data_IF_757413963793
#
_entry.id   IF_757413963793
#
_cell.length_a   1.000
_cell.length_b   1.000
_cell.length_c   1.000
_cell.angle_alpha   90.00
_cell.angle_beta   90.00
_cell.angle_gamma   90.00
#
_symmetry.space_group_name_H-M   'P 1'
#
loop_
_entity.id
_entity.type
_entity.pdbx_description
1 polymer ?
#
# COMPACT_ATOMS: atom_id res chain seq x y z
N UNK A 1 83.02 36.92 12.49
CA UNK A 1 82.78 35.80 13.47
C UNK A 1 81.19 35.90 13.46
N UNK A 2 80.51 34.93 12.98
CA UNK A 2 78.62 34.87 12.41
C UNK A 2 78.02 35.22 13.75
N UNK A 3 76.61 36.18 13.26
CA UNK A 3 75.64 36.23 13.30
C UNK A 3 74.66 34.98 12.84
N UNK A 4 74.07 33.96 13.60
CA UNK A 4 73.27 32.88 13.43
C UNK A 4 71.77 33.42 12.99
N UNK A 5 71.61 33.13 11.78
CA UNK A 5 69.62 33.36 11.31
C UNK A 5 68.68 32.74 12.10
N UNK A 6 68.10 33.42 13.08
CA UNK A 6 66.86 32.84 13.73
C UNK A 6 65.60 32.28 13.30
N UNK A 7 65.81 31.64 11.96
CA UNK A 7 64.85 30.42 11.46
C UNK A 7 64.28 29.14 11.65
N UNK A 8 64.29 28.99 13.20
CA UNK A 8 63.83 27.85 13.43
C UNK A 8 62.44 27.66 12.81
N UNK A 9 62.73 26.42 12.54
CA UNK A 9 61.29 25.46 11.95
C UNK A 9 60.23 26.50 11.52
N UNK A 10 59.69 26.67 10.04
CA UNK A 10 58.43 26.86 9.55
C UNK A 10 58.53 25.47 8.57
N UNK A 11 57.37 24.41 9.27
CA UNK A 11 56.23 23.89 8.18
C UNK A 11 56.60 22.80 7.51
N UNK A 12 57.77 22.18 7.17
CA UNK A 12 57.78 21.13 6.26
C UNK A 12 57.45 19.88 6.32
N UNK A 13 56.58 19.98 7.82
CA UNK A 13 55.58 18.95 8.17
C UNK A 13 54.29 19.03 7.67
N UNK A 14 53.65 19.97 8.04
CA UNK A 14 52.00 20.91 7.93
C UNK A 14 51.65 20.63 6.56
N UNK A 15 52.71 20.72 5.83
CA UNK A 15 52.25 20.59 4.14
C UNK A 15 52.15 19.33 3.33
N UNK A 16 53.10 18.42 4.16
CA UNK A 16 52.99 17.07 3.56
C UNK A 16 51.79 16.39 4.12
N UNK A 17 51.59 16.34 5.98
CA UNK A 17 50.15 15.85 5.95
C UNK A 17 49.04 16.82 5.21
N UNK A 18 49.07 17.97 5.10
CA UNK A 18 47.82 18.64 4.61
C UNK A 18 47.70 17.87 3.28
N UNK A 19 48.76 17.33 2.01
CA UNK A 19 48.63 17.03 0.99
C UNK A 19 48.10 15.45 1.14
N UNK A 20 48.54 14.98 2.09
CA UNK A 20 47.92 13.33 2.37
C UNK A 20 46.69 13.47 2.79
N UNK A 21 45.91 14.50 3.65
CA UNK A 21 45.07 14.27 4.10
C UNK A 21 44.01 15.19 2.76
N UNK A 22 44.24 15.75 2.06
CA UNK A 22 43.54 16.24 0.30
C UNK A 22 43.50 15.14 -0.44
N UNK A 23 44.69 13.99 -0.17
CA UNK A 23 44.26 12.92 -0.68
C UNK A 23 43.85 11.96 -0.65
N UNK A 24 43.27 11.45 0.66
CA UNK A 24 42.90 10.89 1.58
C UNK A 24 40.97 10.81 1.36
N UNK A 25 40.98 12.84 1.63
CA UNK A 25 39.28 13.13 1.06
C UNK A 25 39.06 12.94 -0.34
N UNK A 26 39.69 13.24 -1.15
CA UNK A 26 39.49 13.04 -2.56
C UNK A 26 39.07 11.40 -3.02
N UNK A 27 40.43 10.37 -2.66
CA UNK A 27 40.10 9.24 -2.85
C UNK A 27 38.87 8.40 -1.85
N UNK A 28 38.47 9.17 -0.79
CA UNK A 28 37.04 8.83 0.03
C UNK A 28 35.77 9.49 -1.25
N UNK A 29 35.76 11.05 -1.36
CA UNK A 29 34.96 11.50 -2.23
C UNK A 29 34.38 10.64 -3.06
N UNK A 30 35.61 10.24 -3.95
CA UNK A 30 35.54 9.26 -5.55
C UNK A 30 35.28 8.26 -5.38
N UNK A 31 35.52 7.45 -4.77
CA UNK A 31 35.15 5.83 -3.41
C UNK A 31 33.35 5.75 -3.29
N UNK A 32 32.89 7.12 -2.56
CA UNK A 32 32.07 7.53 -2.04
C UNK A 32 30.95 7.57 -3.61
N UNK A 33 31.53 8.11 -4.60
CA UNK A 33 30.52 9.00 -5.55
C UNK A 33 30.53 7.42 -6.90
N UNK A 34 31.56 6.61 -6.97
CA UNK A 34 31.57 5.58 -7.34
C UNK A 34 30.63 4.59 -6.69
N UNK A 35 30.30 4.42 -5.59
CA UNK A 35 29.51 3.40 -4.61
C UNK A 35 28.13 3.96 -4.60
N UNK A 36 27.97 5.65 -4.76
CA UNK A 36 26.75 5.73 -4.91
C UNK A 36 26.45 5.71 -6.61
N UNK A 37 26.77 5.87 -7.29
CA UNK A 37 26.99 5.80 -8.65
C UNK A 37 26.65 4.12 -8.73
N UNK A 38 27.29 3.13 -8.94
CA UNK A 38 27.46 2.01 -8.71
C UNK A 38 25.82 1.49 -8.11
N UNK A 39 25.85 2.06 -7.27
CA UNK A 39 24.65 1.22 -6.62
C UNK A 39 23.29 2.06 -6.88
N UNK A 40 23.15 3.06 -7.58
CA UNK A 40 22.29 3.65 -8.59
C UNK A 40 22.13 2.87 -9.61
N UNK A 41 23.56 2.60 -10.78
CA UNK A 41 23.42 1.48 -11.68
C UNK A 41 22.66 -0.01 -11.52
N UNK A 42 23.22 -0.18 -10.40
CA UNK A 42 22.07 -1.33 -10.01
C UNK A 42 21.19 -1.58 -9.96
N UNK A 43 20.66 -0.06 -9.12
CA UNK A 43 19.13 0.10 -8.86
C UNK A 43 18.66 0.11 -10.44
N UNK A 44 18.96 0.82 -11.13
CA UNK A 44 18.67 1.06 -12.86
C UNK A 44 18.56 -0.49 -13.67
N UNK A 45 19.96 -1.51 -13.46
CA UNK A 45 19.62 -2.30 -14.33
C UNK A 45 18.85 -3.53 -13.70
N UNK A 46 18.61 -3.36 -12.73
CA UNK A 46 17.45 -4.52 -12.14
C UNK A 46 16.22 -3.63 -12.93
N UNK A 47 15.48 -2.56 -12.90
CA UNK A 47 14.81 -1.75 -13.60
C UNK A 47 14.13 -2.14 -14.65
N UNK A 48 15.55 -1.93 -15.69
CA UNK A 48 15.51 -2.20 -17.08
C UNK A 48 14.83 -3.86 -17.33
N UNK A 49 15.94 -4.51 -16.98
CA UNK A 49 15.29 -5.87 -17.01
C UNK A 49 14.16 -5.83 -16.82
N UNK A 50 13.44 -5.80 -15.82
CA UNK A 50 11.82 -5.79 -15.36
C UNK A 50 10.89 -5.40 -16.26
N UNK A 51 11.28 -4.34 -16.94
CA UNK A 51 10.26 -3.55 -17.99
C UNK A 51 10.26 -4.24 -19.52
N UNK A 52 11.27 -4.92 -19.66
CA UNK A 52 11.59 -5.92 -20.53
C UNK A 52 11.07 -7.44 -20.35
N UNK A 53 10.95 -7.54 -19.24
CA UNK A 53 10.19 -9.18 -19.06
C UNK A 53 8.71 -8.78 -18.49
N UNK A 54 8.46 -7.67 -17.94
CA UNK A 54 6.81 -7.17 -18.06
C UNK A 54 6.50 -6.84 -19.55
N UNK A 55 7.06 -6.09 -20.66
CA UNK A 55 7.21 -6.32 -21.90
C UNK A 55 6.66 -7.63 -22.70
N UNK A 56 7.12 -8.22 -22.37
CA UNK A 56 7.10 -9.78 -22.59
C UNK A 56 6.16 -10.30 -21.80
N UNK A 57 5.18 -9.64 -21.25
CA UNK A 57 3.84 -11.05 -20.60
C UNK A 57 2.65 -9.97 -21.05
N UNK A 58 2.72 -9.09 -21.47
CA UNK A 58 1.85 -8.23 -22.78
C UNK A 58 1.50 -8.82 -23.86
N UNK A 59 2.56 -9.66 -24.10
CA UNK A 59 2.40 -10.06 -25.81
C UNK A 59 0.89 -11.13 -25.68
N UNK A 60 1.16 -11.70 -24.56
CA UNK A 60 -0.02 -12.79 -24.66
C UNK A 60 -1.50 -11.89 -24.09
N UNK A 61 -2.54 -12.83 -24.46
CA UNK A 61 -3.55 -12.08 -23.94
C UNK A 61 -3.76 -12.94 -23.05
N UNK A 62 -4.41 -12.28 -21.73
CA UNK A 62 -3.98 -12.82 -20.16
C UNK A 62 -5.37 -13.52 -20.65
N UNK A 63 -5.73 -14.46 -19.72
CA UNK A 63 -6.35 -15.73 -19.58
C UNK A 63 -5.71 -16.31 -17.65
N UNK A 64 -7.68 -16.75 -17.33
CA UNK A 64 -6.85 -17.17 -15.73
C UNK A 64 -6.43 -18.75 -15.58
N UNK A 65 -6.11 -18.78 -14.97
CA UNK A 65 -5.84 -20.29 -14.92
C UNK A 65 -6.52 -20.47 -13.64
N UNK A 66 -7.94 -21.56 -13.91
CA UNK A 66 -8.04 -21.65 -12.57
C UNK A 66 -7.76 -22.38 -11.47
N UNK A 67 -7.27 -23.47 -12.54
CA UNK A 67 -6.40 -24.29 -11.46
C UNK A 67 -5.25 -23.50 -10.18
N UNK A 68 -4.39 -23.04 -11.41
CA UNK A 68 -2.96 -22.01 -10.05
C UNK A 68 -3.86 -21.05 -9.33
N UNK A 69 -4.77 -20.15 -9.54
CA UNK A 69 -5.75 -19.77 -9.08
C UNK A 69 -6.12 -20.19 -7.56
N UNK A 70 -7.00 -21.22 -7.72
CA UNK A 70 -7.75 -22.06 -6.51
C UNK A 70 -6.59 -22.64 -5.53
N UNK A 71 -5.40 -23.44 -6.29
CA UNK A 71 -4.40 -23.57 -5.65
C UNK A 71 -3.85 -22.45 -4.77
N UNK A 72 -3.67 -21.12 -5.30
CA UNK A 72 -2.75 -19.97 -4.65
C UNK A 72 -3.74 -19.64 -3.66
N UNK A 73 -4.93 -19.74 -3.98
CA UNK A 73 -6.22 -19.25 -3.19
C UNK A 73 -6.50 -19.99 -1.53
N UNK A 74 -6.13 -21.50 -1.93
CA UNK A 74 -6.27 -22.36 -0.93
C UNK A 74 -4.84 -21.81 0.26
N UNK A 75 -3.72 -21.43 -0.47
CA UNK A 75 -2.51 -21.08 0.47
C UNK A 75 -2.82 -19.86 1.38
N UNK A 76 -3.84 -19.34 0.78
CA UNK A 76 -4.17 -17.93 1.58
C UNK A 76 -5.11 -18.40 2.58
N UNK A 77 -6.21 -19.03 2.32
CA UNK A 77 -6.93 -19.25 3.24
C UNK A 77 -6.72 -20.19 4.44
N UNK A 78 -5.09 -20.69 4.44
CA UNK A 78 -4.53 -21.63 5.49
C UNK A 78 -4.14 -20.71 6.20
N UNK A 79 -3.67 -19.19 6.01
CA UNK A 79 -2.78 -18.49 6.30
C UNK A 79 -3.40 -17.39 7.14
N UNK A 80 -4.30 -16.64 6.06
CA UNK A 80 -5.04 -15.73 6.53
C UNK A 80 -6.22 -15.73 6.99
N UNK A 81 -6.92 -16.74 6.33
CA UNK A 81 -8.12 -16.68 6.34
C UNK A 81 -9.58 -15.31 6.09
N UNK A 82 -9.48 -14.86 5.28
CA UNK A 82 -10.06 -13.08 5.37
C UNK A 82 -11.68 -13.48 5.37
N UNK A 83 -12.20 -14.74 5.27
CA UNK A 83 -13.83 -14.80 5.81
C UNK A 83 -13.94 -15.01 7.09
N UNK A 84 -13.29 -14.88 7.71
CA UNK A 84 -13.11 -15.31 9.35
C UNK A 84 -12.23 -14.08 10.23
N UNK A 85 -11.34 -13.78 9.26
CA UNK A 85 -10.79 -12.73 9.89
C UNK A 85 -9.91 -11.35 9.47
N UNK A 86 -10.75 -10.67 8.09
CA UNK A 86 -10.42 -9.84 7.62
C UNK A 86 -10.74 -8.63 8.65
N UNK A 87 -12.00 -8.59 9.02
CA UNK A 87 -12.46 -7.64 10.28
C UNK A 87 -12.64 -8.26 11.76
N UNK A 88 -12.45 -7.21 12.29
CA UNK A 88 -12.72 -7.88 13.74
C UNK A 88 -14.13 -7.52 13.75
N UNK A 89 -14.94 -8.89 14.54
CA UNK A 89 -15.82 -8.99 14.21
C UNK A 89 -16.23 -9.41 16.49
N UNK A 90 -17.96 -9.31 16.75
CA UNK A 90 -18.56 -9.62 17.74
C UNK A 90 -17.62 -11.68 18.30
N UNK A 91 -18.03 -12.29 16.75
CA UNK A 91 -17.43 -13.68 17.19
C UNK A 91 -15.93 -13.78 16.90
N UNK A 92 -15.63 -13.27 16.54
CA UNK A 92 -13.69 -13.80 16.60
C UNK A 92 -12.78 -12.58 17.57
N UNK A 93 -13.70 -11.63 18.16
CA UNK A 93 -12.98 -10.94 19.00
C UNK A 93 -13.97 -10.51 19.78
N UNK A 94 -14.76 -11.55 21.09
CA UNK A 94 -15.90 -11.06 22.08
C UNK A 94 -15.08 -10.13 22.84
N UNK A 95 -16.47 -9.72 24.09
CA UNK A 95 -15.99 -8.89 24.88
C UNK A 95 -15.03 -9.61 26.05
N UNK A 96 -14.31 -7.97 26.28
CA UNK A 96 -12.92 -8.42 27.44
C UNK A 96 -11.99 -9.49 26.73
N UNK A 97 -11.55 -9.42 25.88
CA UNK A 97 -10.91 -9.67 24.37
C UNK A 97 -9.35 -8.89 24.87
N UNK A 98 -8.48 -9.39 25.04
CA UNK A 98 -7.10 -8.73 25.07
C UNK A 98 -6.55 -8.79 24.11
N UNK A 99 -6.86 -8.16 22.90
CA UNK A 99 -6.18 -7.64 21.40
C UNK A 99 -5.27 -7.54 21.68
N UNK A 100 -3.71 -7.76 20.46
CA UNK A 100 -2.59 -7.27 20.74
C UNK A 100 -2.98 -6.48 19.18
N UNK A 101 -2.09 -5.22 19.43
CA UNK A 101 -2.01 -4.69 18.46
C UNK A 101 -0.46 -4.94 17.71
N UNK A 102 -0.78 -5.19 16.05
CA UNK A 102 -0.28 -5.52 14.90
C UNK A 102 1.34 -5.11 14.89
N UNK A 103 1.66 -3.98 15.53
CA UNK A 103 2.58 -3.39 15.33
C UNK A 103 3.53 -3.24 16.82
N UNK A 104 2.83 -2.86 17.99
CA UNK A 104 2.71 -2.24 19.21
C UNK A 104 3.21 -3.35 20.26
N UNK A 105 3.61 -4.29 20.13
CA UNK A 105 3.78 -5.75 20.92
C UNK A 105 3.64 -5.62 22.26
N UNK A 106 3.41 -4.41 23.00
CA UNK A 106 3.78 -4.63 24.04
C UNK A 106 2.21 -3.83 24.81
N UNK A 107 1.81 -3.23 23.46
CA UNK A 107 0.39 -2.71 23.85
C UNK A 107 -0.67 -3.39 23.59
N UNK A 108 -1.67 -3.62 24.47
CA UNK A 108 -2.76 -4.89 24.60
C UNK A 108 -4.22 -3.57 24.84
N UNK A 109 -5.32 -4.08 23.96
CA UNK A 109 -6.25 -3.31 23.84
C UNK A 109 -6.97 -4.16 24.29
N UNK A 110 -7.72 -3.33 25.48
CA UNK A 110 -9.05 -4.40 26.18
C UNK A 110 -10.61 -4.02 25.55
N UNK A 111 -10.58 -5.02 25.00
CA UNK A 111 -12.75 -4.77 23.69
C UNK A 111 -13.40 -4.49 25.27
N UNK A 112 -13.99 -3.08 25.48
CA UNK A 112 -14.82 -2.65 26.15
C UNK A 112 -16.20 -2.54 25.22
N UNK A 113 -17.06 -2.92 26.56
CA UNK A 113 -18.81 -2.35 25.98
C UNK A 113 -18.73 -1.90 24.47
N UNK A 114 -18.26 -0.57 25.15
CA UNK A 114 -18.75 0.11 23.78
C UNK A 114 -18.00 -0.24 22.29
N UNK A 115 -16.25 -0.49 22.45
CA UNK A 115 -15.95 -0.72 21.23
C UNK A 115 -16.55 -2.61 20.71
N UNK A 116 -17.01 -3.33 21.56
CA UNK A 116 -18.01 -4.20 21.79
C UNK A 116 -18.81 -4.14 20.58
N UNK A 117 -19.61 -3.03 20.86
CA UNK A 117 -21.07 -2.90 20.06
C UNK A 117 -21.11 -2.63 18.84
N UNK A 118 -19.16 -1.55 18.35
CA UNK A 118 -19.20 -1.12 16.87
C UNK A 118 -18.86 -2.51 16.36
N UNK A 119 -18.79 -3.23 16.39
CA UNK A 119 -18.07 -4.77 15.54
C UNK A 119 -19.40 -5.08 15.18
N UNK A 120 -19.21 -5.49 13.80
CA UNK A 120 -20.47 -6.59 13.20
C UNK A 120 -20.57 -8.25 13.95
N UNK A 121 -21.31 -8.81 14.15
CA UNK A 121 -21.58 -9.70 14.55
C UNK A 121 -20.72 -10.79 14.00
N UNK A 122 -20.87 -11.13 13.00
CA UNK A 122 -19.93 -12.15 12.09
C UNK A 122 -19.38 -11.22 10.97
N UNK A 123 -18.66 -12.11 9.88
CA UNK A 123 -18.04 -11.49 8.53
C UNK A 123 -19.16 -11.27 7.69
N UNK A 124 -19.51 -10.11 7.05
CA UNK A 124 -20.51 -9.67 5.88
C UNK A 124 -20.20 -10.56 4.93
N UNK A 125 -18.69 -11.28 4.30
CA UNK A 125 -18.44 -11.80 3.35
C UNK A 125 -17.94 -12.85 3.76
N UNK A 126 -18.48 -13.49 2.46
CA UNK A 126 -18.19 -15.62 2.65
C UNK A 126 -17.14 -15.63 1.20
N UNK A 127 -16.10 -16.66 1.46
CA UNK A 127 -15.18 -17.35 0.95
C UNK A 127 -16.29 -17.05 -0.92
N UNK A 128 -15.32 -16.36 -1.80
CA UNK A 128 -15.55 -16.54 -3.07
C UNK A 128 -16.79 -16.32 -3.29
N UNK A 129 -17.58 -15.12 -2.51
CA UNK A 129 -18.50 -14.81 -3.09
C UNK A 129 -18.86 -13.51 -4.26
N UNK A 130 -18.18 -13.30 -4.48
CA UNK A 130 -18.28 -12.40 -5.31
C UNK A 130 -17.39 -12.92 -7.16
N UNK A 131 -18.17 -12.79 -8.07
CA UNK A 131 -17.44 -13.42 -9.27
C UNK A 131 -16.42 -12.98 -9.43
N UNK A 132 -16.58 -11.12 -9.88
CA UNK A 132 -14.82 -10.67 -10.08
C UNK A 132 -14.87 -9.77 -9.36
N UNK A 133 -13.62 -8.99 -8.70
CA UNK A 133 -13.52 -7.90 -7.97
C UNK A 133 -12.34 -7.06 -8.49
N UNK A 134 -12.75 -5.77 -8.69
CA UNK A 134 -11.65 -5.16 -8.69
C UNK A 134 -10.91 -4.37 -7.64
N UNK A 135 -9.89 -4.25 -7.28
CA UNK A 135 -8.69 -3.80 -6.50
C UNK A 135 -8.28 -2.48 -7.30
N UNK A 136 -8.47 -1.23 -6.70
CA UNK A 136 -8.23 -0.15 -7.19
C UNK A 136 -6.96 0.52 -6.36
N UNK A 137 -6.01 0.34 -7.01
CA UNK A 137 -4.78 1.06 -6.20
C UNK A 137 -4.47 2.56 -6.99
N UNK A 138 -3.71 3.35 -6.42
CA UNK A 138 -3.66 4.81 -6.35
C UNK A 138 -2.86 5.34 -8.00
N UNK A 139 -2.20 4.67 -8.06
CA UNK A 139 -1.09 4.54 -9.08
C UNK A 139 -0.96 5.20 -9.78
N UNK A 140 -0.45 6.34 -10.61
CA UNK A 140 -0.54 7.83 -12.20
C UNK A 140 -0.83 6.72 -13.50
N UNK A 141 -0.70 5.34 -13.40
CA UNK A 141 -0.93 4.29 -14.56
C UNK A 141 -2.38 4.65 -15.07
N UNK A 142 -3.09 4.73 -13.96
CA UNK A 142 -4.44 5.34 -13.87
C UNK A 142 -5.04 6.47 -15.34
N UNK A 143 -4.15 7.44 -15.22
CA UNK A 143 -4.81 8.54 -16.03
C UNK A 143 -4.68 8.25 -17.45
N UNK A 144 -5.98 8.58 -17.97
CA UNK A 144 -5.96 8.39 -19.68
C UNK A 144 -6.16 7.05 -19.81
N UNK A 145 -6.40 6.12 -18.93
CA UNK A 145 -6.72 4.52 -19.23
C UNK A 145 -7.75 3.98 -19.46
N UNK A 146 -9.06 5.21 -19.20
CA UNK A 146 -10.17 4.73 -19.46
C UNK A 146 -10.98 3.37 -19.42
N UNK A 147 -10.46 3.31 -17.62
CA UNK A 147 -10.38 2.02 -17.26
C UNK A 147 -11.72 2.30 -16.34
N UNK A 148 -12.83 3.19 -15.96
CA UNK A 148 -13.37 3.54 -15.20
C UNK A 148 -14.91 2.60 -15.68
N UNK A 149 -15.45 2.21 -16.99
CA UNK A 149 -16.29 1.26 -16.99
C UNK A 149 -15.71 -0.59 -16.18
N UNK A 150 -14.93 -0.43 -16.89
CA UNK A 150 -14.55 -1.98 -16.33
C UNK A 150 -14.01 -2.29 -15.15
N UNK A 151 -13.59 -1.27 -14.49
CA UNK A 151 -14.00 -1.05 -12.73
C UNK A 151 -15.46 -1.25 -12.29
N UNK A 152 -16.87 -0.42 -12.89
CA UNK A 152 -17.54 -0.15 -12.41
C UNK A 152 -18.23 -1.78 -12.77
N UNK A 153 -17.90 -3.08 -13.89
CA UNK A 153 -18.34 -3.80 -14.35
C UNK A 153 -18.31 -4.72 -13.21
N UNK A 154 -16.97 -4.80 -11.96
CA UNK A 154 -17.14 -5.62 -11.01
C UNK A 154 -17.66 -5.75 -10.00
N UNK A 155 -18.20 -6.84 -9.78
CA UNK A 155 -19.22 -7.50 -9.13
C UNK A 155 -18.90 -6.81 -7.52
N UNK A 156 -17.79 -6.50 -6.92
CA UNK A 156 -17.13 -5.91 -5.95
C UNK A 156 -15.71 -5.06 -6.21
N UNK A 157 -15.85 -3.95 -5.63
CA UNK A 157 -14.55 -3.00 -5.58
C UNK A 157 -14.11 -2.31 -4.74
N UNK A 158 -12.76 -2.62 -4.22
CA UNK A 158 -11.87 -2.54 -3.23
C UNK A 158 -11.22 -0.94 -3.53
N UNK A 159 -11.40 -0.07 -2.72
CA UNK A 159 -10.40 1.18 -3.10
C UNK A 159 -9.44 1.55 -1.96
N UNK A 160 -8.62 2.29 -1.91
CA UNK A 160 -7.55 2.56 -0.88
C UNK A 160 -7.14 3.65 -0.92
N UNK A 161 -7.52 4.07 0.32
CA UNK A 161 -7.20 5.55 1.15
C UNK A 161 -7.79 6.60 0.67
N UNK A 162 -9.12 6.32 0.83
CA UNK A 162 -10.06 7.66 -0.06
C UNK A 162 -9.23 8.39 -1.06
N UNK A 163 -9.47 7.98 -2.09
CA UNK A 163 -8.27 8.33 -2.91
C UNK A 163 -9.73 9.24 -3.72
N UNK A 164 -9.61 10.45 -4.63
CA UNK A 164 -10.69 11.45 -5.07
C UNK A 164 -11.42 10.66 -6.09
N UNK A 165 -12.54 10.39 -5.82
CA UNK A 165 -13.68 10.21 -7.09
C UNK A 165 -14.19 11.44 -7.69
N UNK A 166 -13.95 11.98 -8.53
CA UNK A 166 -14.67 13.19 -9.28
C UNK A 166 -15.01 13.20 -10.87
N UNK A 167 -15.61 13.89 -11.46
CA UNK A 167 -15.99 13.60 -12.82
C UNK A 167 -14.90 13.87 -13.58
N UNK A 168 -13.74 14.72 -13.69
CA UNK A 168 -12.23 14.05 -13.79
C UNK A 168 -11.57 12.84 -13.81
N UNK A 169 -11.91 12.05 -13.18
CA UNK A 169 -10.94 11.13 -12.96
C UNK A 169 -12.03 9.52 -13.15
N UNK A 170 -13.65 9.64 -12.67
CA UNK A 170 -14.05 8.49 -13.01
C UNK A 170 -14.28 8.03 -14.52
N UNK A 171 -13.92 8.84 -15.51
CA UNK A 171 -13.81 7.75 -17.02
C UNK A 171 -12.49 6.99 -16.85
N UNK A 172 -11.68 7.09 -15.97
CA UNK A 172 -10.16 6.32 -15.54
C UNK A 172 -10.52 5.41 -14.65
N UNK A 173 -10.94 6.27 -13.21
CA UNK A 173 -11.37 5.05 -12.58
C UNK A 173 -12.36 4.58 -11.68
N UNK A 174 -13.44 5.01 -12.27
CA UNK A 174 -14.69 4.85 -11.66
C UNK A 174 -15.19 4.89 -11.29
N UNK A 175 -16.58 5.12 -10.58
CA UNK A 175 -17.27 5.49 -9.51
C UNK A 175 -17.69 4.44 -8.28
N UNK A 176 -17.63 3.22 -8.74
CA UNK A 176 -18.32 2.01 -7.81
C UNK A 176 -17.30 1.74 -6.82
N UNK A 177 -17.85 1.70 -5.73
CA UNK A 177 -17.05 1.33 -4.42
C UNK A 177 -17.86 0.65 -3.50
N UNK A 178 -17.10 -0.49 -3.17
CA UNK A 178 -17.86 -1.41 -1.89
C UNK A 178 -17.36 -1.43 -0.59
N UNK A 179 -16.01 -1.05 -0.50
CA UNK A 179 -15.04 -0.94 0.39
C UNK A 179 -14.08 -0.09 0.30
N UNK A 180 -13.95 1.06 0.80
CA UNK A 180 -13.22 2.18 0.76
C UNK A 180 -12.02 2.00 2.15
N UNK A 181 -10.49 2.34 2.08
CA UNK A 181 -9.95 1.91 3.33
C UNK A 181 -9.64 3.35 3.59
N UNK A 182 -9.03 3.15 5.11
CA UNK A 182 -8.87 5.45 5.15
C UNK A 182 -7.56 5.04 6.11
N UNK A 183 -6.31 5.48 5.80
CA UNK A 183 -4.78 5.45 6.70
C UNK A 183 -5.23 6.16 7.70
N UNK A 184 -5.27 5.99 8.58
CA UNK A 184 -5.00 7.27 10.07
C UNK A 184 -4.28 8.37 9.90
N UNK A 185 -3.61 8.46 9.41
CA UNK A 185 -2.26 9.53 8.76
C UNK A 185 -3.27 10.92 7.93
N UNK A 186 -4.31 9.99 6.98
CA UNK A 186 -5.49 11.17 6.36
C UNK A 186 -5.79 11.46 7.65
N UNK A 187 -6.38 11.12 8.45
CA UNK A 187 -7.72 11.44 9.53
C UNK A 187 -7.10 12.93 10.15
N UNK A 188 -5.47 11.92 10.64
CA UNK A 188 -4.64 12.72 11.55
C UNK A 188 -3.98 14.29 10.66
N UNK A 189 -3.59 14.04 9.71
CA UNK A 189 -3.03 14.95 9.16
C UNK A 189 -3.79 15.94 8.28
N UNK A 190 -4.82 15.99 7.16
CA UNK A 190 -5.84 16.72 6.79
C UNK A 190 -7.24 16.77 7.47
N UNK A 191 -7.67 16.14 8.29
CA UNK A 191 -9.02 16.16 9.51
C UNK A 191 -8.47 16.79 10.73
N UNK A 192 -7.41 17.10 11.56
CA UNK A 192 -7.56 17.29 12.71
C UNK A 192 -7.69 16.39 13.67
N UNK A 193 -7.67 14.82 13.53
CA UNK A 193 -7.89 13.65 14.06
C UNK A 193 -9.73 13.87 14.34
N UNK A 194 -9.93 14.63 13.90
CA UNK A 194 -11.65 14.23 14.28
C UNK A 194 -12.11 15.13 15.83
N UNK A 195 -10.89 16.05 16.12
CA UNK A 195 -11.43 16.73 17.13
C UNK A 195 -12.43 18.02 17.47
N UNK A 196 -12.37 18.64 16.20
CA UNK A 196 -13.12 19.38 16.11
C UNK A 196 -13.90 19.64 14.90
N UNK A 197 -13.92 20.08 13.81
CA UNK A 197 -14.76 20.42 12.95
C UNK A 197 -14.89 18.91 11.94
N UNK A 198 -15.97 17.78 12.23
CA UNK A 198 -16.35 16.33 11.38
C UNK A 198 -17.06 16.47 9.91
N UNK A 199 -17.72 17.30 9.79
CA UNK A 199 -18.29 18.11 8.57
C UNK A 199 -17.41 17.67 7.22
N UNK A 200 -16.78 18.16 7.06
CA UNK A 200 -15.23 18.06 5.93
C UNK A 200 -15.29 16.50 5.63
N UNK A 201 -14.63 15.87 6.65
CA UNK A 201 -14.21 14.61 6.61
C UNK A 201 -15.61 13.48 6.17
N UNK A 202 -16.76 13.59 7.07
CA UNK A 202 -18.27 13.18 6.59
C UNK A 202 -18.53 13.76 4.71
N UNK A 203 -18.64 14.76 4.57
CA UNK A 203 -18.52 15.13 2.83
C UNK A 203 -17.71 14.17 1.91
N UNK A 204 -16.44 14.08 2.53
CA UNK A 204 -15.49 13.36 1.65
C UNK A 204 -15.95 11.44 1.69
N UNK A 205 -16.48 11.44 2.46
CA UNK A 205 -17.38 9.94 2.78
C UNK A 205 -18.44 9.65 1.72
N UNK A 206 -19.39 11.21 1.33
CA UNK A 206 -20.56 10.53 0.66
C UNK A 206 -20.41 10.54 -0.93
N UNK A 207 -18.62 11.29 -1.64
CA UNK A 207 -18.45 10.48 -2.77
C UNK A 207 -18.41 8.76 -2.97
N UNK A 208 -18.36 7.99 -1.77
CA UNK A 208 -18.61 6.33 -1.76
C UNK A 208 -19.93 6.22 -1.69
N UNK A 209 -21.20 6.31 -1.41
CA UNK A 209 -22.49 6.83 -1.34
C UNK A 209 -22.36 5.48 0.05
N UNK A 210 -22.88 4.33 -0.27
CA UNK A 210 -23.08 3.29 0.81
C UNK A 210 -22.02 2.70 1.07
N UNK A 211 -20.73 2.65 0.16
CA UNK A 211 -19.46 1.87 1.04
C UNK A 211 -19.63 1.78 2.50
N UNK A 212 -18.31 0.52 2.61
CA UNK A 212 -18.42 0.35 3.88
C UNK A 212 -16.45 0.94 3.97
N UNK A 213 -16.33 1.51 5.36
CA UNK A 213 -15.17 2.58 5.25
C UNK A 213 -14.61 1.18 6.17
N UNK A 214 -12.99 1.36 5.80
CA UNK A 214 -12.25 0.17 6.62
C UNK A 214 -10.99 0.92 7.12
N UNK A 215 -10.40 0.36 9.01
CA UNK A 215 -9.59 1.02 8.84
C UNK A 215 -8.89 0.39 9.61
N UNK A 216 -7.30 0.42 10.20
CA UNK A 216 -6.53 -0.59 10.85
C UNK A 216 -6.34 0.27 12.29
N UNK A 217 -7.64 0.29 12.80
CA UNK A 217 -7.65 0.51 14.54
C UNK A 217 -6.74 0.16 15.12
N UNK A 218 -6.64 -0.82 15.11
CA UNK A 218 -5.58 -1.74 16.11
C UNK A 218 -3.79 -2.41 15.77
N UNK A 219 -3.58 -1.32 14.75
CA UNK A 219 -2.35 -1.17 14.35
C UNK A 219 -1.62 -1.31 15.51
N UNK A 220 -1.50 0.54 16.32
CA UNK A 220 -0.69 0.68 17.12
C UNK A 220 -2.18 1.55 17.96
N UNK A 221 -1.63 2.05 19.66
CA UNK A 221 -2.70 2.71 20.13
C UNK A 221 -3.13 4.23 19.61
N UNK A 222 -1.85 4.95 18.90
CA UNK A 222 -2.31 5.94 18.16
C UNK A 222 -3.65 5.92 17.09
N UNK A 223 -3.43 4.60 16.63
CA UNK A 223 -4.48 4.94 15.47
C UNK A 223 -6.15 4.66 15.85
N UNK A 224 -6.09 3.98 17.44
CA UNK A 224 -7.05 2.76 17.69
C UNK A 224 -8.59 4.45 18.08
N UNK A 225 -8.10 5.24 18.64
CA UNK A 225 -8.70 6.76 18.87
C UNK A 225 -9.03 7.24 17.58
N UNK A 226 -8.05 7.81 16.64
CA UNK A 226 -8.41 8.55 15.98
C UNK A 226 -9.27 7.83 14.77
N UNK A 227 -9.71 6.14 14.42
CA UNK A 227 -10.55 5.22 13.91
C UNK A 227 -11.65 4.99 14.52
N UNK A 228 -11.79 4.69 15.70
CA UNK A 228 -13.02 5.16 16.11
C UNK A 228 -13.65 6.43 16.02
N UNK A 229 -13.31 7.47 16.31
CA UNK A 229 -13.86 8.53 15.84
C UNK A 229 -14.72 8.79 14.43
N UNK A 230 -13.97 7.58 13.43
CA UNK A 230 -14.55 7.93 12.71
C UNK A 230 -16.18 7.27 12.08
N UNK A 231 -16.15 6.44 13.28
CA UNK A 231 -17.78 5.50 13.75
C UNK A 231 -18.44 7.02 14.56
N UNK A 232 -17.72 7.74 15.61
CA UNK A 232 -18.56 8.71 16.11
C UNK A 232 -18.99 9.92 14.68
N UNK A 233 -18.08 10.13 13.80
CA UNK A 233 -18.38 11.17 12.66
C UNK A 233 -19.61 10.55 12.21
N UNK A 234 -19.89 9.79 11.55
CA UNK A 234 -21.14 8.57 10.90
C UNK A 234 -22.16 8.48 11.45
N UNK A 235 -21.70 8.11 12.83
CA UNK A 235 -23.11 7.87 14.04
C UNK A 235 -23.93 9.48 13.88
N UNK A 236 -22.91 10.64 14.23
CA UNK A 236 -23.61 12.32 14.57
C UNK A 236 -24.30 12.51 13.27
N UNK A 237 -23.89 12.08 11.86
CA UNK A 237 -24.66 12.14 10.69
C UNK A 237 -25.64 11.06 10.39
N UNK A 238 -25.72 10.15 11.00
CA UNK A 238 -26.83 9.30 11.12
C UNK A 238 -26.64 8.62 9.52
N UNK A 239 -25.60 8.08 9.02
CA UNK A 239 -24.74 7.81 8.05
C UNK A 239 -25.08 6.11 8.01
N UNK A 240 -25.62 5.59 7.20
CA UNK A 240 -25.74 3.88 6.54
C UNK A 240 -24.80 3.48 6.33
N UNK A 241 -23.22 3.88 6.05
CA UNK A 241 -22.01 3.39 6.11
C UNK A 241 -21.91 2.63 7.08
N UNK A 242 -21.28 1.54 7.14
CA UNK A 242 -20.60 0.55 7.71
C UNK A 242 -19.21 0.77 8.03
N UNK A 243 -18.41 0.68 9.37
CA UNK A 243 -17.37 0.82 9.84
C UNK A 243 -17.18 -0.80 10.74
N UNK A 244 -15.81 -0.91 9.67
CA UNK A 244 -14.73 -2.14 9.75
C UNK A 244 -13.48 -1.61 10.16
N UNK A 245 -12.89 -2.28 10.85
CA UNK A 245 -11.53 -2.62 11.69
C UNK A 245 -10.88 -3.79 11.16
N UNK A 246 -10.02 -4.11 10.75
CA UNK A 246 -9.09 -5.06 10.07
C UNK A 246 -9.14 -5.42 11.93
N UNK A 247 -8.93 -6.90 11.60
CA UNK A 247 -8.31 -7.93 12.92
C UNK A 247 -6.86 -7.84 12.83
N UNK A 248 -5.94 -7.65 13.75
CA UNK A 248 -4.65 -6.98 13.87
C UNK A 248 -3.33 -8.55 13.89
N UNK A 249 -4.17 -10.27 13.92
CA UNK A 249 -3.61 -11.40 13.02
C UNK A 249 -4.19 -11.39 12.20
N UNK A 250 -4.83 -10.63 11.16
CA UNK A 250 -4.55 -11.02 9.87
C UNK A 250 -3.95 -10.24 8.84
N UNK A 251 -3.25 -9.30 9.54
CA UNK A 251 -2.45 -8.12 9.24
C UNK A 251 -0.85 -8.88 9.78
N UNK A 252 -0.88 -8.77 10.38
CA UNK A 252 0.07 -10.22 10.99
C UNK A 252 0.53 -11.39 9.86
N UNK A 253 -0.65 -12.22 10.00
CA UNK A 253 -0.36 -13.32 8.97
C UNK A 253 -0.04 -13.11 7.48
N UNK A 254 -0.87 -12.09 6.97
CA UNK A 254 -0.71 -11.67 5.66
C UNK A 254 1.06 -11.14 5.57
N UNK A 255 1.31 -10.03 6.41
CA UNK A 255 2.70 -9.77 6.37
C UNK A 255 3.81 -10.88 6.25
N UNK A 256 3.62 -11.78 7.46
CA UNK A 256 4.54 -13.26 7.28
C UNK A 256 3.97 -13.55 6.30
N UNK A 257 3.17 -14.11 5.13
CA UNK A 257 2.88 -15.06 4.11
C UNK A 257 3.84 -14.00 2.94
N UNK A 258 3.63 -12.90 2.85
CA UNK A 258 3.90 -12.69 1.66
C UNK A 258 6.18 -12.09 2.26
N UNK A 259 5.78 -11.84 3.44
CA UNK A 259 7.57 -12.20 3.77
C UNK A 259 8.25 -13.16 3.04
N UNK A 260 7.63 -14.47 3.52
CA UNK A 260 8.01 -16.04 3.01
C UNK A 260 7.68 -15.62 1.38
N UNK A 261 7.84 -15.24 0.34
CA UNK A 261 7.03 -14.67 -0.88
C UNK A 261 8.38 -14.19 -0.96
N UNK A 262 8.78 -13.11 -0.35
CA UNK A 262 10.14 -12.49 -0.64
C UNK A 262 9.74 -10.95 -0.73
N UNK A 263 8.88 -10.83 -0.38
CA UNK A 263 8.01 -9.56 0.21
C UNK A 263 8.83 -8.91 1.28
N UNK A 264 9.74 -8.39 1.30
CA UNK A 264 10.79 -8.02 2.47
C UNK A 264 10.39 -6.17 2.69
N UNK A 265 9.64 -5.89 3.67
CA UNK A 265 9.13 -5.09 3.79
C UNK A 265 9.06 -4.54 5.19
N UNK A 266 9.58 -2.80 5.95
CA UNK A 266 8.57 -2.34 7.00
C UNK A 266 7.66 -3.28 7.13
N UNK A 267 6.72 -2.27 6.51
CA UNK A 267 5.14 -2.79 7.08
C UNK A 267 4.47 -3.11 5.03
N UNK A 268 3.81 -4.30 4.96
CA UNK A 268 3.45 -4.46 3.83
C UNK A 268 1.98 -2.82 3.43
N UNK A 269 1.74 -2.83 2.06
CA UNK A 269 1.05 -1.91 1.71
C UNK A 269 -0.54 -2.12 1.81
N UNK A 270 -1.22 -0.82 1.95
CA UNK A 270 -2.66 -1.67 1.61
C UNK A 270 -3.17 -1.79 0.66
N UNK A 271 -2.70 -1.44 -0.62
CA UNK A 271 -3.16 -2.46 -1.57
C UNK A 271 -2.67 -4.08 -1.65
N UNK A 272 -1.45 -4.59 -1.25
CA UNK A 272 -0.99 -5.70 -0.42
C UNK A 272 -2.47 -6.63 0.20
N UNK A 273 -2.64 -5.65 1.00
CA UNK A 273 -3.74 -6.19 1.69
C UNK A 273 -4.78 -6.52 1.19
N UNK A 274 -5.56 -5.68 0.36
CA UNK A 274 -6.56 -5.51 -0.23
C UNK A 274 -6.84 -6.80 -1.72
N UNK A 275 -5.60 -6.52 -2.61
CA UNK A 275 -5.61 -7.63 -3.02
C UNK A 275 -5.54 -8.99 -2.32
N UNK A 276 -4.79 -9.30 -0.98
CA UNK A 276 -5.10 -10.85 -0.69
C UNK A 276 -6.04 -10.85 -0.24
N UNK A 277 -7.03 -10.02 0.54
CA UNK A 277 -8.32 -10.25 0.75
C UNK A 277 -9.35 -10.41 -0.24
N UNK A 278 -9.21 -9.70 -1.43
CA UNK A 278 -10.29 -9.75 -2.53
C UNK A 278 -9.57 -11.46 -3.18
N UNK A 279 -8.40 -11.67 -3.27
CA UNK A 279 -8.21 -13.55 -3.43
C UNK A 279 -9.05 -14.02 -2.30
N UNK A 280 -9.06 -14.43 -1.48
CA UNK A 280 -9.74 -15.34 -0.17
C UNK A 280 -11.70 -15.11 -0.87
N UNK A 281 -11.92 -13.44 -1.56
CA UNK A 281 -13.25 -13.16 -0.92
C UNK A 281 -13.99 -13.12 -2.56
N UNK A 282 -13.43 -13.83 -3.79
CA UNK A 282 -13.46 -13.36 -5.08
C UNK A 282 -13.24 -15.15 -6.36
N UNK A 283 -13.49 -15.20 -6.82
CA UNK A 283 -13.45 -15.72 -8.05
C UNK A 283 -12.24 -15.29 -9.15
N UNK A 284 -12.81 -14.31 -9.37
CA UNK A 284 -11.73 -13.95 -10.26
C UNK A 284 -11.44 -12.50 -9.83
N UNK A 285 -9.80 -11.73 -9.86
CA UNK A 285 -9.80 -10.46 -9.20
C UNK A 285 -8.91 -9.78 -10.33
N UNK A 286 -8.94 -8.57 -10.46
CA UNK A 286 -8.66 -7.40 -11.49
C UNK A 286 -7.91 -6.50 -10.55
N UNK A 287 -6.48 -5.99 -10.63
CA UNK A 287 -5.99 -5.21 -10.20
C UNK A 287 -5.76 -3.89 -11.12
N UNK A 288 -6.13 -3.08 -10.92
CA UNK A 288 -5.76 -0.93 -11.01
C UNK A 288 -5.60 -0.64 -10.54
N UNK A 289 -4.02 -0.08 -11.08
CA UNK A 289 -3.27 1.41 -10.41
C UNK A 289 -2.23 0.89 -9.86
N UNK A 290 -2.05 -0.38 -9.88
CA UNK A 290 -0.49 -1.44 -9.02
C UNK A 290 0.72 -0.98 -9.48
N UNK A 291 0.65 0.36 -9.44
CA UNK A 291 2.12 0.28 -10.65
C UNK A 291 3.58 1.24 -9.53
N UNK A 292 4.16 1.43 -9.03
CA UNK A 292 5.21 2.21 -8.43
C UNK A 292 6.21 2.52 -9.00
N UNK A 293 6.42 2.50 -10.32
CA UNK A 293 7.81 2.73 -11.31
C UNK A 293 7.26 4.05 -11.67
N UNK A 294 8.57 5.26 -11.86
CA UNK A 294 8.23 6.65 -12.49
C UNK A 294 8.06 6.43 -13.85
N UNK A 295 8.26 5.57 -14.57
CA UNK A 295 7.75 5.49 -16.17
C UNK A 295 6.35 4.42 -15.99
N UNK A 296 5.79 5.02 -17.31
CA UNK A 296 4.86 3.50 -17.73
C UNK A 296 5.34 2.68 -18.42
N UNK A 297 4.74 1.33 -18.98
CA UNK A 297 5.33 0.43 -19.86
C UNK A 297 6.09 0.91 -21.19
N UNK A 298 5.09 2.35 -21.81
CA UNK A 298 6.05 3.09 -22.97
C UNK A 298 7.35 3.71 -22.51
N UNK A 299 7.20 3.79 -21.62
CA UNK A 299 8.50 4.75 -21.07
C UNK A 299 8.04 6.07 -20.90
N UNK A 300 7.47 6.60 -20.74
CA UNK A 300 6.68 7.82 -20.55
C UNK A 300 6.33 8.12 -18.67
N UNK A 301 7.25 9.12 -18.19
CA UNK A 301 6.88 9.65 -17.08
C UNK A 301 5.60 9.73 -16.72
N UNK A 302 5.19 9.13 -15.63
CA UNK A 302 3.73 8.92 -14.98
C UNK A 302 4.53 9.89 -13.19
N UNK A 303 3.46 10.74 -12.75
CA UNK A 303 2.85 10.58 -11.65
C UNK A 303 3.06 9.48 -10.66
N UNK A 304 3.18 10.19 -9.04
CA UNK A 304 2.68 8.46 -8.03
C UNK A 304 1.81 8.32 -8.07
N UNK A 305 0.55 9.34 -8.10
CA UNK A 305 -0.80 8.97 -7.77
C UNK A 305 -1.62 9.28 -9.20
N UNK A 306 -2.94 8.96 -9.74
CA UNK A 306 -3.52 9.55 -10.47
C UNK A 306 -4.41 10.87 -10.43
N UNK A 307 -4.09 11.32 -9.15
CA UNK A 307 -4.45 12.70 -9.06
C UNK A 307 -3.61 13.50 -8.12
N UNK A 308 -2.60 13.63 -8.23
CA UNK A 308 -1.32 14.21 -7.19
C UNK A 308 0.18 13.26 -7.50
N UNK A 309 1.18 13.71 -7.37
CA UNK A 309 2.41 13.54 -7.33
C UNK A 309 3.20 13.28 -6.00
N UNK A 310 2.00 13.34 -5.04
CA UNK A 310 2.89 13.10 -3.83
C UNK A 310 3.64 11.49 -3.27
N UNK A 311 4.92 11.72 -3.07
CA UNK A 311 4.95 9.99 -2.74
C UNK A 311 5.28 9.67 -1.66
N UNK A 312 5.51 8.29 -1.23
CA UNK A 312 5.41 7.71 0.34
C UNK A 312 6.56 7.96 0.49
N UNK A 313 6.17 8.11 2.21
CA UNK A 313 7.57 8.23 3.37
C UNK A 313 8.54 7.24 2.68
N UNK A 314 9.76 7.09 2.83
CA UNK A 314 10.98 6.62 2.24
C UNK A 314 11.16 5.29 3.09
N UNK A 315 11.57 3.47 2.90
CA UNK A 315 11.28 3.06 3.70
C UNK A 315 11.11 2.55 4.37
N UNK A 316 9.61 2.71 4.44
CA UNK A 316 8.31 1.57 4.84
C UNK A 316 7.78 0.55 3.91
N UNK A 317 7.50 0.99 3.22
CA UNK A 317 7.15 -0.16 1.84
C UNK A 317 8.12 -0.41 0.94
N UNK A 318 7.98 -2.00 0.38
CA UNK A 318 9.03 -2.30 -0.76
C UNK A 318 7.92 -2.87 -1.76
N UNK A 319 7.40 -1.37 -1.95
CA UNK A 319 6.23 -1.43 -3.23
C UNK A 319 6.83 -2.01 -4.69
N UNK A 320 7.84 -1.60 -5.45
CA UNK A 320 8.13 -2.64 -6.15
C UNK A 320 7.66 -4.20 -6.26
N UNK A 321 8.91 -4.80 -5.03
CA UNK A 321 8.90 -6.12 -4.66
C UNK A 321 7.17 -6.42 -4.57
N UNK A 322 6.48 -5.62 -4.16
CA UNK A 322 5.13 -6.20 -3.93
C UNK A 322 4.10 -6.20 -5.58
N UNK A 323 4.57 -5.12 -6.64
CA UNK A 323 4.30 -5.15 -7.40
C UNK A 323 4.75 -6.10 -8.59
N UNK A 324 5.77 -6.75 -8.25
CA UNK A 324 7.04 -7.75 -8.92
C UNK A 324 6.15 -9.26 -8.18
N UNK A 325 5.05 -9.47 -6.89
CA UNK A 325 5.06 -10.42 -6.90
C UNK A 325 3.15 -10.47 -7.86
N UNK A 326 2.64 -9.31 -7.89
CA UNK A 326 1.70 -9.08 -8.77
C UNK A 326 1.39 -9.45 -10.11
N UNK A 327 2.78 -8.83 -10.58
CA UNK A 327 2.90 -9.71 -11.96
C UNK A 327 3.42 -10.96 -12.14
N UNK A 328 3.96 -11.77 -11.11
CA UNK A 328 4.33 -13.14 -11.32
C UNK A 328 3.11 -13.99 -11.53
N UNK A 329 1.70 -13.15 -10.32
CA UNK A 329 0.65 -14.04 -10.34
C UNK A 329 0.10 -13.84 -11.33
N UNK A 330 -0.08 -12.21 -12.48
CA UNK A 330 -0.49 -12.22 -13.37
C UNK A 330 -0.02 -13.49 -14.64
N UNK A 331 1.24 -13.65 -14.85
CA UNK A 331 2.02 -14.67 -15.69
C UNK A 331 1.36 -15.78 -15.24
N UNK A 332 0.66 -16.70 -14.29
CA UNK A 332 0.32 -17.90 -13.98
C UNK A 332 -1.29 -17.66 -14.33
N UNK A 333 -2.01 -16.26 -14.62
CA UNK A 333 -3.43 -16.66 -14.34
C UNK A 333 -3.98 -16.24 -13.11
N UNK A 334 -3.16 -16.27 -11.92
CA UNK A 334 -4.17 -16.12 -10.81
C UNK A 334 -4.98 -14.72 -10.37
N UNK A 335 -4.43 -13.67 -11.09
CA UNK A 335 -4.59 -12.55 -10.93
C UNK A 335 -4.91 -11.79 -12.34
N UNK A 336 -5.72 -10.60 -12.78
CA UNK A 336 -5.34 -9.68 -13.98
C UNK A 336 -4.73 -8.66 -13.22
N UNK A 337 -3.46 -8.28 -13.86
CA UNK A 337 -3.20 -6.50 -13.73
C UNK A 337 -2.84 -5.53 -14.49
N UNK A 338 -4.26 -4.83 -14.04
CA UNK A 338 -3.84 -3.67 -15.83
C UNK A 338 -3.17 -2.98 -15.81
N UNK A 339 -2.79 -2.44 -16.70
CA UNK A 339 -1.14 -1.17 -16.97
C UNK A 339 -0.88 -0.71 -18.35
N UNK A 340 -2.33 -0.54 -19.40
CA UNK A 340 -2.35 0.10 -20.13
C UNK A 340 -3.68 0.66 -20.04
N UNK A 341 -4.60 1.09 -21.21
CA UNK A 341 -5.83 1.22 -21.78
C UNK A 341 -6.88 0.56 -21.50
N UNK A 342 -7.49 0.45 -21.12
CA UNK A 342 -9.19 -0.42 -20.78
C UNK A 342 -9.99 -0.45 -22.79
N UNK A 343 -10.08 -1.17 -22.70
CA UNK A 343 -10.77 -1.57 -24.32
C UNK A 343 -12.17 -0.65 -24.45
N UNK A 344 -12.42 0.55 -24.24
CA UNK A 344 -13.91 0.58 -24.59
C UNK A 344 -14.34 -0.88 -25.74
N UNK A 345 -15.35 -1.54 -25.76
CA UNK A 345 -15.74 -2.49 -26.71
C UNK A 345 -17.38 -1.65 -27.06
#
# INVERSE_FOLDING_TARGET
MGYADPSANRDLLGNRTLFFIFICAFAVVTLLQQILYGRNYIRRVKQSELFDRWKSLQMCKWAMNISEANQFKSTLSRCCNAPSFLFTTQKNTPLGTKLKYEVDTSGIYHINQEIFRMFPKDMPYNRSQFKKCAVVGNGGILKNSRCGREIDSADFVFRCNLPPISEKYTEDVGAKTDVVTVNPSIITERFHKLEKWRRPFYQVLQVYENASVLLPAFYNTRNTDVSIRVKYVLDDFESPQAVYYFHPQYLINVSRYWLNLGVRAKRISTGLILVTAALELCEEVHLFGFWAFPMNPSGLFITHHYYDNVKPRPGFHAMPSEIFNFLHLHSRGILRVHTGTCNCC
#
